data_IF_142042279956
#
_entry.id   IF_142042279956
#
_cell.length_a   1.000
_cell.length_b   1.000
_cell.length_c   1.000
_cell.angle_alpha   90.00
_cell.angle_beta   90.00
_cell.angle_gamma   90.00
#
_symmetry.space_group_name_H-M   'P 1'
#
loop_
_entity.id
_entity.type
_entity.pdbx_description
1 polymer ?
#
# COMPACT_ATOMS: atom_id res chain seq x y z
N UNK A 1 24.53 -12.95 11.81
CA UNK A 1 25.28 -13.36 10.90
C UNK A 1 25.07 -14.92 10.50
N UNK A 2 25.15 -15.55 11.45
CA UNK A 2 24.79 -17.14 11.20
C UNK A 2 23.06 -17.22 10.83
N UNK A 3 22.42 -16.46 11.15
CA UNK A 3 21.48 -16.51 10.97
C UNK A 3 20.77 -16.09 9.51
N UNK A 4 21.43 -15.02 9.04
CA UNK A 4 20.96 -15.07 7.75
C UNK A 4 21.67 -16.15 6.65
N UNK A 5 23.00 -16.25 6.82
CA UNK A 5 23.32 -17.37 6.02
C UNK A 5 22.30 -18.77 6.03
N UNK A 6 21.93 -18.96 7.35
CA UNK A 6 21.25 -20.70 7.41
C UNK A 6 19.89 -20.03 6.53
N UNK A 7 18.91 -18.78 6.83
CA UNK A 7 17.88 -18.62 5.93
C UNK A 7 18.18 -18.71 4.11
N UNK A 8 19.45 -18.12 3.73
CA UNK A 8 19.88 -18.45 2.10
C UNK A 8 20.08 -19.86 1.94
N UNK A 9 20.76 -20.80 2.96
CA UNK A 9 21.00 -21.85 2.74
C UNK A 9 19.56 -22.60 2.27
N UNK A 10 18.40 -22.45 3.05
CA UNK A 10 16.94 -23.58 3.13
C UNK A 10 16.70 -22.64 2.09
N UNK A 11 16.70 -21.35 1.55
CA UNK A 11 15.78 -20.94 0.41
C UNK A 11 16.12 -21.16 -0.99
N UNK A 12 18.06 -21.76 -0.64
CA UNK A 12 18.37 -22.45 -2.12
C UNK A 12 18.41 -24.01 -2.37
N UNK A 13 18.21 -24.57 -1.22
CA UNK A 13 18.33 -25.70 -1.10
C UNK A 13 16.92 -26.88 -1.01
N UNK A 14 16.27 -26.18 -0.65
CA UNK A 14 14.84 -26.92 -0.40
C UNK A 14 13.82 -26.71 -1.63
N UNK A 15 13.93 -25.86 -3.04
CA UNK A 15 13.90 -26.04 -4.15
C UNK A 15 14.31 -27.51 -4.97
N UNK A 16 15.31 -27.69 -4.60
CA UNK A 16 16.07 -28.52 -4.60
C UNK A 16 15.49 -30.15 -4.72
N UNK A 17 14.81 -30.32 -3.45
CA UNK A 17 14.13 -31.70 -3.15
C UNK A 17 12.85 -32.05 -3.38
N UNK A 18 12.27 -30.42 -4.00
CA UNK A 18 10.79 -30.77 -4.47
C UNK A 18 10.89 -31.76 -6.46
N UNK A 19 11.91 -31.23 -6.77
CA UNK A 19 11.99 -31.85 -8.18
C UNK A 19 12.40 -32.73 -8.81
N UNK A 20 12.51 -33.89 -7.64
CA UNK A 20 12.91 -34.91 -8.61
C UNK A 20 11.46 -36.22 -8.44
N UNK A 21 10.59 -36.13 -9.24
CA UNK A 21 9.99 -36.79 -9.89
C UNK A 21 9.69 -36.49 -11.47
N UNK A 22 9.26 -37.08 -12.47
CA UNK A 22 9.97 -37.49 -13.64
C UNK A 22 8.61 -36.95 -14.53
N UNK A 23 8.69 -35.87 -15.52
CA UNK A 23 8.23 -35.58 -17.02
C UNK A 23 6.70 -35.00 -17.34
N UNK A 24 7.61 -33.65 -17.90
CA UNK A 24 7.49 -32.81 -18.94
C UNK A 24 5.97 -31.45 -18.96
N UNK A 25 6.23 -31.05 -19.07
CA UNK A 25 5.80 -29.61 -19.87
C UNK A 25 7.09 -28.52 -19.80
N UNK A 26 8.12 -27.89 -20.83
CA UNK A 26 8.60 -26.81 -21.43
C UNK A 26 8.37 -25.40 -20.88
N UNK A 27 9.30 -25.08 -20.02
CA UNK A 27 9.74 -24.07 -19.33
C UNK A 27 11.10 -23.08 -19.00
N UNK A 28 11.44 -22.31 -19.46
CA UNK A 28 12.82 -21.98 -19.26
C UNK A 28 13.75 -22.46 -17.82
N UNK A 29 14.33 -23.59 -17.94
CA UNK A 29 14.84 -24.00 -16.82
C UNK A 29 16.28 -22.90 -16.62
N UNK A 30 15.99 -22.10 -15.57
CA UNK A 30 17.53 -21.63 -14.88
C UNK A 30 18.62 -22.74 -14.86
N UNK A 31 19.27 -22.69 -15.51
CA UNK A 31 20.67 -23.55 -15.50
C UNK A 31 21.93 -22.79 -14.89
N UNK A 32 21.56 -23.70 -13.31
CA UNK A 32 22.61 -23.59 -12.52
C UNK A 32 23.87 -23.21 -12.38
N UNK A 33 24.51 -23.59 -13.70
CA UNK A 33 26.05 -23.49 -14.25
C UNK A 33 26.01 -21.84 -15.31
N UNK A 34 25.07 -21.21 -15.45
CA UNK A 34 25.54 -20.10 -16.19
C UNK A 34 26.34 -18.88 -14.80
N UNK A 35 27.54 -18.05 -15.36
CA UNK A 35 28.25 -17.43 -15.06
C UNK A 35 28.06 -16.20 -14.69
N UNK A 36 27.99 -16.08 -13.36
CA UNK A 36 28.58 -14.50 -12.60
C UNK A 36 27.62 -13.29 -12.70
N UNK A 37 27.09 -13.03 -13.73
CA UNK A 37 26.24 -11.55 -13.70
C UNK A 37 24.94 -12.47 -13.70
N UNK A 38 23.94 -13.13 -13.74
CA UNK A 38 22.51 -13.25 -13.30
C UNK A 38 22.72 -13.20 -11.89
N UNK A 39 23.64 -13.55 -10.75
CA UNK A 39 23.60 -13.62 -9.73
C UNK A 39 23.32 -12.38 -8.52
N UNK A 40 23.86 -11.21 -9.41
CA UNK A 40 23.12 -9.86 -8.76
C UNK A 40 21.90 -9.39 -8.77
N UNK A 41 21.15 -10.39 -9.67
CA UNK A 41 19.62 -10.32 -9.65
C UNK A 41 19.07 -11.12 -8.62
N UNK A 42 19.74 -11.52 -7.54
CA UNK A 42 18.71 -12.24 -6.48
C UNK A 42 18.28 -10.86 -5.67
N UNK A 43 17.01 -10.94 -5.56
CA UNK A 43 15.57 -10.20 -4.76
C UNK A 43 16.10 -10.48 -2.83
N UNK A 44 16.53 -11.59 -2.78
CA UNK A 44 17.38 -12.22 -1.47
C UNK A 44 17.71 -11.25 -0.38
N UNK A 45 18.68 -10.33 -0.86
CA UNK A 45 19.39 -9.24 -0.20
C UNK A 45 18.68 -7.63 -0.57
N UNK A 46 17.58 -7.56 -1.19
CA UNK A 46 16.45 -6.58 -1.03
C UNK A 46 16.17 -6.06 0.08
N UNK A 47 16.66 -4.55 -0.02
CA UNK A 47 16.06 -4.73 1.97
C UNK A 47 16.27 -4.90 3.37
N UNK A 48 17.51 -6.24 2.46
CA UNK A 48 17.72 -6.84 4.09
C UNK A 48 16.85 -7.81 4.72
N UNK A 49 15.65 -7.86 3.63
CA UNK A 49 14.31 -8.73 4.18
C UNK A 49 13.62 -7.71 5.16
N UNK A 50 13.98 -6.47 5.12
CA UNK A 50 12.96 -5.58 5.90
C UNK A 50 11.21 -5.62 5.34
N UNK A 51 10.19 -6.20 5.43
CA UNK A 51 8.87 -5.88 4.52
C UNK A 51 7.92 -5.44 5.12
N UNK A 52 7.21 -4.25 5.16
CA UNK A 52 5.80 -3.94 6.12
C UNK A 52 4.43 -4.80 5.50
N UNK A 53 4.34 -5.45 4.38
CA UNK A 53 3.40 -6.48 4.15
C UNK A 53 2.84 -7.61 5.25
N UNK A 54 3.93 -7.57 6.20
CA UNK A 54 3.87 -8.87 7.14
C UNK A 54 3.62 -8.32 8.63
N UNK A 55 3.81 -6.95 8.35
CA UNK A 55 3.04 -6.27 10.11
C UNK A 55 1.56 -6.76 10.39
N UNK A 56 1.21 -7.09 11.33
CA UNK A 56 0.15 -6.98 11.73
C UNK A 56 -1.28 -6.03 11.31
N UNK A 57 -0.43 -4.51 11.67
CA UNK A 57 -1.29 -3.49 11.37
C UNK A 57 -1.44 -3.00 9.88
N UNK A 58 -0.81 -3.63 8.87
CA UNK A 58 -1.05 -3.38 7.40
C UNK A 58 -1.87 -4.58 6.94
N UNK A 59 -3.03 -4.11 6.21
CA UNK A 59 -4.35 -4.61 6.05
C UNK A 59 -4.89 -4.26 4.92
N UNK A 60 -5.20 -4.84 3.89
CA UNK A 60 -5.79 -4.62 2.42
C UNK A 60 -6.95 -5.01 2.51
N UNK A 61 -7.99 -4.85 2.44
CA UNK A 61 -9.48 -4.67 1.96
C UNK A 61 -9.85 -5.14 0.81
N UNK A 62 -8.90 -5.19 -0.45
CA UNK A 62 -8.86 -5.08 -1.64
C UNK A 62 -8.74 -6.71 -2.23
N UNK A 63 -7.81 -7.08 -1.51
CA UNK A 63 -7.34 -8.28 -1.84
C UNK A 63 -7.41 -9.24 -0.95
N UNK A 64 -8.59 -9.77 -0.65
CA UNK A 64 -8.79 -10.31 0.82
C UNK A 64 -8.48 -12.01 0.65
N UNK A 65 -7.51 -12.45 -0.37
CA UNK A 65 -7.03 -13.18 -0.43
C UNK A 65 -5.64 -13.30 -0.26
N UNK A 66 -5.14 -13.03 0.95
CA UNK A 66 -3.77 -12.64 1.23
C UNK A 66 -2.86 -13.82 0.17
N UNK A 67 -2.14 -13.47 -0.48
CA UNK A 67 -1.23 -14.24 -1.11
C UNK A 67 -0.18 -15.17 -0.10
N UNK A 68 -0.04 -16.44 -0.45
CA UNK A 68 0.88 -17.21 0.00
C UNK A 68 2.06 -16.65 1.01
N UNK A 69 2.53 -16.83 2.15
CA UNK A 69 3.58 -16.37 2.70
C UNK A 69 4.77 -16.14 2.14
N UNK A 70 5.26 -17.05 1.15
CA UNK A 70 6.05 -17.51 0.25
C UNK A 70 5.89 -16.52 -1.46
N UNK A 71 4.68 -16.53 -1.47
CA UNK A 71 4.73 -16.24 -2.94
C UNK A 71 4.56 -13.71 -2.63
N UNK A 72 4.49 -13.50 -1.15
CA UNK A 72 4.30 -12.14 -0.59
C UNK A 72 6.04 -11.95 -0.57
N UNK A 73 6.87 -13.11 -0.07
CA UNK A 73 8.14 -12.67 0.15
C UNK A 73 9.09 -12.61 -1.23
N UNK A 74 8.36 -13.18 -2.25
CA UNK A 74 9.07 -13.35 -3.59
C UNK A 74 8.84 -12.18 -4.04
N UNK A 75 7.50 -11.40 -4.31
CA UNK A 75 6.75 -10.33 -4.50
C UNK A 75 6.95 -8.86 -3.27
N UNK A 76 7.88 -9.13 -2.63
CA UNK A 76 7.84 -8.45 -1.56
C UNK A 76 8.65 -7.07 -1.65
N UNK A 77 9.44 -6.76 -2.95
CA UNK A 77 10.39 -5.92 -3.36
C UNK A 77 10.26 -5.33 -4.67
N UNK A 78 9.51 -5.85 -5.71
CA UNK A 78 8.69 -5.82 -6.84
C UNK A 78 7.61 -4.25 -7.04
N UNK A 79 6.96 -4.20 -5.77
CA UNK A 79 6.05 -2.91 -5.38
C UNK A 79 4.96 -2.79 -6.86
N UNK A 80 4.42 -1.78 -6.92
CA UNK A 80 3.20 -1.85 -7.37
C UNK A 80 3.55 -1.58 -9.38
N UNK A 81 5.19 -1.01 -9.57
CA UNK A 81 5.24 -0.89 -11.00
C UNK A 81 6.05 -2.35 -11.27
N UNK A 82 6.15 -3.57 -10.51
CA UNK A 82 6.77 -4.50 -11.36
C UNK A 82 5.21 -5.34 -10.89
N UNK A 83 4.35 -5.63 -10.67
CA UNK A 83 3.47 -6.14 -10.47
C UNK A 83 2.23 -5.75 -10.87
N UNK A 84 2.46 -4.42 -11.32
CA UNK A 84 1.05 -3.79 -11.44
C UNK A 84 -0.48 -3.92 -11.12
N UNK A 85 -0.18 -4.11 -9.28
CA UNK A 85 -1.23 -4.46 -8.32
C UNK A 85 -0.62 -3.20 -7.52
N UNK A 86 -1.74 -2.61 -6.57
CA UNK A 86 -1.12 -1.54 -5.34
C UNK A 86 -1.60 -2.40 -4.14
N UNK A 87 -0.79 -2.87 -3.34
CA UNK A 87 -1.04 -3.79 -2.12
C UNK A 87 -0.88 -2.41 -1.09
N UNK A 88 -1.22 -2.91 0.20
CA UNK A 88 -0.93 -2.54 1.62
C UNK A 88 -0.07 -2.95 1.74
N UNK A 89 1.42 -2.28 2.29
CA UNK A 89 2.64 -2.22 2.66
C UNK A 89 3.29 -1.59 1.75
N UNK A 90 3.35 -1.50 0.83
CA UNK A 90 3.94 -0.51 -0.14
C UNK A 90 4.18 0.49 -0.16
N UNK A 91 5.48 1.29 -1.05
CA UNK A 91 5.40 3.13 -0.39
C UNK A 91 4.07 3.97 -1.39
N UNK A 92 3.60 4.66 -0.49
CA UNK A 92 2.57 5.10 -1.71
C UNK A 92 3.04 6.07 -2.99
N UNK A 93 2.18 5.45 -3.79
CA UNK A 93 2.85 6.03 -5.37
C UNK A 93 1.98 7.74 -5.61
N UNK A 94 3.09 8.53 -5.73
CA UNK A 94 2.93 10.01 -6.35
C UNK A 94 2.10 10.32 -7.32
N UNK A 95 1.34 11.31 -6.86
CA UNK A 95 0.37 11.64 -7.95
C UNK A 95 0.66 13.29 -8.13
N UNK A 96 1.21 13.90 -9.31
CA UNK A 96 1.10 15.09 -9.40
C UNK A 96 0.31 15.94 -10.08
N UNK A 97 -0.05 17.05 -9.84
CA UNK A 97 -0.90 17.68 -10.48
C UNK A 97 -2.18 18.08 -9.73
N UNK A 98 -2.33 17.69 -8.08
CA UNK A 98 -3.77 17.82 -7.28
C UNK A 98 -3.78 19.02 -7.19
N UNK A 99 -4.95 19.72 -7.44
CA UNK A 99 -5.54 21.22 -7.14
C UNK A 99 -5.89 21.07 -5.18
N UNK A 100 -5.35 21.88 -4.74
CA UNK A 100 -5.91 22.08 -3.16
C UNK A 100 -6.19 23.37 -3.16
N UNK A 101 -7.19 24.05 -2.52
CA UNK A 101 -7.19 25.85 -2.46
C UNK A 101 -6.91 26.64 -3.57
N UNK A 102 -7.03 25.89 -5.02
CA UNK A 102 -6.66 26.46 -6.08
C UNK A 102 -5.19 26.29 -6.05
N UNK A 103 -4.02 25.98 -5.56
CA UNK A 103 -2.99 25.48 -5.83
C UNK A 103 -2.89 24.51 -6.29
N UNK A 104 -1.94 24.44 -7.17
CA UNK A 104 -0.94 23.09 -7.57
C UNK A 104 -0.32 22.52 -6.81
N UNK A 105 -0.15 20.94 -6.27
CA UNK A 105 0.70 20.65 -5.56
C UNK A 105 0.96 19.00 -6.08
N UNK A 106 1.41 17.81 -5.56
CA UNK A 106 0.93 16.52 -5.34
C UNK A 106 0.98 15.72 -4.29
N UNK A 107 0.51 14.45 -4.03
CA UNK A 107 0.44 13.88 -3.16
C UNK A 107 1.78 13.92 -1.96
N UNK A 108 3.04 13.94 -2.29
CA UNK A 108 4.01 13.36 -2.16
C UNK A 108 4.30 15.20 -1.22
N UNK A 109 4.03 15.86 -1.54
CA UNK A 109 4.41 17.06 -1.07
C UNK A 109 3.50 17.62 0.17
N UNK A 110 2.39 16.47 0.25
CA UNK A 110 1.19 16.77 1.29
C UNK A 110 1.30 15.62 2.11
N UNK A 111 2.42 15.19 2.14
CA UNK A 111 2.37 13.97 2.91
C UNK A 111 3.26 14.55 3.99
N UNK A 112 3.18 14.04 5.83
CA UNK A 112 3.91 14.59 6.74
C UNK A 112 4.62 13.52 7.35
N UNK A 113 5.77 13.66 7.70
CA UNK A 113 6.54 12.51 8.69
C UNK A 113 6.30 12.58 10.10
N UNK A 114 5.29 13.22 10.47
CA UNK A 114 4.42 13.16 11.92
C UNK A 114 3.35 13.09 11.92
N UNK A 115 2.63 12.74 10.66
CA UNK A 115 1.09 12.21 10.43
C UNK A 115 0.53 11.60 9.77
N UNK A 116 -0.50 10.28 10.30
CA UNK A 116 -1.33 9.82 9.69
C UNK A 116 -1.53 10.20 8.34
N UNK A 117 -2.08 9.86 6.95
CA UNK A 117 -2.61 10.46 6.01
C UNK A 117 -3.55 10.12 5.73
N UNK A 118 -4.58 10.25 5.73
CA UNK A 118 -6.28 9.25 4.94
C UNK A 118 -7.07 9.79 4.03
N UNK A 119 -6.12 8.92 3.03
CA UNK A 119 -6.91 9.56 1.29
C UNK A 119 -8.27 9.17 0.98
N UNK A 120 -9.36 9.40 1.03
CA UNK A 120 -10.73 8.80 0.71
C UNK A 120 -11.03 9.34 -0.57
N UNK A 121 -11.09 8.38 -1.40
CA UNK A 121 -11.78 8.29 -2.98
C UNK A 121 -12.69 8.18 -2.67
N UNK A 122 -13.57 8.70 -3.26
CA UNK A 122 -15.44 8.38 -2.96
C UNK A 122 -16.57 9.33 -3.72
N UNK A 123 -17.49 9.03 -4.37
CA UNK A 123 -18.19 9.14 -5.26
C UNK A 123 -18.71 10.49 -4.59
N UNK A 124 -19.00 10.64 -3.10
CA UNK A 124 -19.13 11.94 -2.78
C UNK A 124 -18.46 12.41 -1.41
N UNK A 125 -18.58 13.99 -1.22
CA UNK A 125 -17.95 14.70 -0.18
C UNK A 125 -18.82 13.74 1.32
N UNK A 126 -19.87 13.57 1.23
CA UNK A 126 -20.62 12.80 2.57
C UNK A 126 -20.29 12.03 3.14
N UNK A 127 -19.77 10.95 1.80
CA UNK A 127 -18.88 9.74 2.90
C UNK A 127 -17.90 9.88 3.34
N UNK A 128 -16.58 10.69 2.39
CA UNK A 128 -15.48 10.81 3.06
C UNK A 128 -15.74 11.82 4.11
N UNK A 129 -16.61 12.81 4.77
CA UNK A 129 -16.88 13.36 5.76
C UNK A 129 -17.38 12.48 7.45
N UNK A 130 -18.07 11.01 6.64
CA UNK A 130 -18.48 10.04 7.82
C UNK A 130 -16.99 9.62 8.31
N UNK A 131 -16.13 8.96 7.77
CA UNK A 131 -14.68 8.76 7.72
C UNK A 131 -14.24 9.91 8.39
N UNK A 132 -13.99 10.89 8.20
CA UNK A 132 -13.00 12.17 9.00
C UNK A 132 -14.13 12.16 10.24
N UNK A 133 -15.05 12.41 10.39
CA UNK A 133 -15.66 12.60 11.69
C UNK A 133 -15.51 11.52 12.93
N UNK A 134 -15.40 10.08 12.59
CA UNK A 134 -15.24 9.14 13.06
C UNK A 134 -13.52 8.78 13.63
N UNK A 135 -12.60 9.05 12.46
CA UNK A 135 -11.19 9.52 13.23
C UNK A 135 -11.22 10.49 14.12
N UNK A 136 -11.46 11.67 13.77
CA UNK A 136 -11.19 12.77 14.99
C UNK A 136 -12.35 12.20 16.19
N UNK A 137 -13.27 12.03 16.48
CA UNK A 137 -13.91 11.55 17.46
C UNK A 137 -13.27 10.66 18.79
N UNK A 138 -12.79 9.47 17.52
CA UNK A 138 -12.05 8.11 18.68
C UNK A 138 -10.91 8.27 19.15
N UNK A 139 -9.82 8.95 18.27
CA UNK A 139 -8.49 8.58 18.06
C UNK A 139 -7.78 10.28 18.59
N UNK A 140 -6.60 10.53 18.98
CA UNK A 140 -6.34 11.30 19.44
C UNK A 140 -4.86 11.46 19.15
N UNK A 141 -4.35 10.72 18.05
CA UNK A 141 -3.17 10.87 17.15
C UNK A 141 -3.24 11.64 16.39
N UNK A 142 -1.80 11.66 15.78
CA UNK A 142 -1.86 13.12 14.57
C UNK A 142 -2.50 12.43 13.08
N UNK A 143 -3.32 12.59 13.03
CA UNK A 143 -4.23 11.97 11.43
C UNK A 143 -4.64 13.80 10.83
N UNK A 144 -4.13 13.04 9.14
CA UNK A 144 -4.69 14.74 8.63
C UNK A 144 -5.64 13.66 7.60
N UNK A 145 -6.80 14.10 6.84
CA UNK A 145 -7.69 13.67 6.23
C UNK A 145 -7.91 14.41 4.63
N UNK A 146 -7.51 13.26 3.78
CA UNK A 146 -8.09 14.42 2.42
C UNK A 146 -9.16 13.38 1.45
N UNK A 147 -10.16 14.43 0.91
CA UNK A 147 -11.12 13.76 -0.13
C UNK A 147 -10.78 13.92 -1.30
N UNK A 148 -10.20 12.88 -1.93
CA UNK A 148 -10.06 12.87 -3.48
C UNK A 148 -10.71 13.07 -4.63
N UNK A 149 -11.71 14.22 -4.91
CA UNK A 149 -12.65 14.15 -5.73
C UNK A 149 -12.04 15.07 -7.20
N UNK A 150 -12.88 13.77 -8.21
CA UNK A 150 -13.07 14.04 -9.51
C UNK A 150 -13.79 14.87 -10.27
N UNK A 151 -14.62 15.19 -9.62
CA UNK A 151 -15.63 15.95 -10.09
C UNK A 151 -15.33 17.37 -9.73
N UNK A 152 -15.87 18.63 -10.42
CA UNK A 152 -15.71 20.07 -9.96
C UNK A 152 -17.22 20.58 -9.22
N UNK A 153 -17.62 19.84 -8.26
CA UNK A 153 -18.21 20.12 -7.26
C UNK A 153 -16.88 20.17 -6.40
N UNK A 154 -16.99 22.01 -6.17
CA UNK A 154 -16.43 22.30 -4.88
C UNK A 154 -16.69 22.06 -3.40
N UNK A 155 -16.20 20.95 -3.41
CA UNK A 155 -16.22 20.31 -1.80
C UNK A 155 -15.94 22.00 -0.79
N UNK A 156 -16.61 22.43 -0.07
CA UNK A 156 -16.36 23.20 0.92
C UNK A 156 -14.98 22.41 2.06
N UNK A 157 -13.85 23.04 1.86
CA UNK A 157 -12.89 22.76 2.57
C UNK A 157 -13.53 22.86 4.08
N UNK A 158 -13.02 21.81 4.71
CA UNK A 158 -13.55 22.56 6.02
C UNK A 158 -12.25 21.86 7.20
N UNK A 159 -12.21 22.83 8.11
CA UNK A 159 -10.97 22.81 8.82
C UNK A 159 -10.39 21.11 9.17
N UNK A 160 -10.70 20.52 9.19
CA UNK A 160 -10.77 19.17 9.42
C UNK A 160 -10.43 18.12 8.81
N UNK A 161 -11.15 18.56 7.35
CA UNK A 161 -10.94 17.64 6.05
C UNK A 161 -10.74 18.36 4.60
N UNK A 162 -9.25 18.27 4.68
CA UNK A 162 -8.91 19.06 2.69
C UNK A 162 -9.40 18.26 1.58
N UNK A 163 -9.79 19.13 0.93
CA UNK A 163 -10.58 18.60 -0.38
C UNK A 163 -9.43 18.77 -1.87
N UNK A 164 -8.76 17.54 -2.19
CA UNK A 164 -7.79 17.69 -3.62
C UNK A 164 -8.47 16.96 -4.28
N UNK A 165 -8.78 17.79 -5.48
CA UNK A 165 -9.01 18.04 -6.93
C UNK A 165 -7.80 17.25 -7.71
N UNK A 166 -8.25 15.88 -8.19
CA UNK A 166 -7.47 15.02 -9.26
C UNK A 166 -8.11 15.10 -10.90
N UNK A 167 -7.76 16.57 -11.51
CA UNK A 167 -8.35 17.21 -12.65
C UNK A 167 -7.98 15.96 -13.68
N UNK A 168 -6.68 15.80 -13.66
CA UNK A 168 -5.70 15.04 -14.70
C UNK A 168 -5.93 13.36 -14.35
N UNK A 169 -6.44 12.81 -13.60
CA UNK A 169 -7.07 11.56 -12.92
C UNK A 169 -5.60 10.87 -12.34
N UNK A 170 -4.14 11.46 -11.98
CA UNK A 170 -3.36 11.04 -11.88
C UNK A 170 -3.13 10.33 -10.61
N UNK A 171 -3.74 10.88 -9.36
CA UNK A 171 -4.30 9.52 -8.00
C UNK A 171 -5.20 8.85 -8.24
N UNK A 172 -6.22 9.12 -8.68
CA UNK A 172 -6.87 7.17 -8.97
C UNK A 172 -6.07 6.52 -9.92
N UNK A 173 -5.46 7.21 -10.62
CA UNK A 173 -4.69 6.46 -11.77
C UNK A 173 -3.57 5.61 -10.69
N UNK A 174 -2.86 6.13 -10.16
CA UNK A 174 -1.99 6.18 -9.12
C UNK A 174 -2.28 4.77 -8.19
N UNK A 175 -3.61 5.15 -7.44
CA UNK A 175 -4.14 4.41 -6.35
C UNK A 175 -4.94 3.22 -6.70
N UNK A 176 -4.89 2.48 -8.09
CA UNK A 176 -5.43 2.01 -8.95
C UNK A 176 -7.14 2.25 -8.57
N UNK A 177 -8.08 3.11 -8.42
CA UNK A 177 -9.06 3.16 -8.33
C UNK A 177 -9.84 4.02 -9.36
N UNK A 178 -10.78 3.13 -9.40
CA UNK A 178 -11.41 3.25 -10.60
C UNK A 178 -12.72 4.18 -10.21
N UNK A 179 -13.00 5.17 -10.62
CA UNK A 179 -14.37 6.14 -9.97
C UNK A 179 -15.36 5.40 -10.28
N UNK A 180 -15.73 4.38 -10.65
CA UNK A 180 -16.89 3.53 -10.46
C UNK A 180 -16.98 2.64 -9.20
N UNK A 181 -15.87 2.69 -8.71
CA UNK A 181 -15.79 1.95 -7.38
C UNK A 181 -16.78 2.44 -6.52
N UNK A 182 -17.12 1.89 -5.45
CA UNK A 182 -17.50 2.85 -4.23
C UNK A 182 -16.05 3.41 -3.36
N UNK A 183 -16.24 3.62 -2.11
CA UNK A 183 -15.87 4.07 -1.01
C UNK A 183 -14.38 3.25 -1.24
N UNK A 184 -12.78 4.08 -1.37
CA UNK A 184 -11.98 3.33 -1.08
C UNK A 184 -11.33 4.10 -0.20
N UNK A 185 -10.76 4.16 1.25
CA UNK A 185 -10.30 4.64 1.80
C UNK A 185 -8.22 3.74 1.94
N UNK A 186 -7.23 5.02 1.80
CA UNK A 186 -5.73 4.41 1.78
C UNK A 186 -5.83 5.41 2.92
N UNK A 187 -5.06 4.63 3.64
CA UNK A 187 -4.04 4.77 4.92
C UNK A 187 -2.47 4.94 4.81
N UNK A 188 -1.97 6.01 4.55
CA UNK A 188 -0.79 6.35 4.69
C UNK A 188 0.04 6.70 6.01
N UNK A 189 0.94 5.69 6.54
CA UNK A 189 1.85 5.89 7.38
C UNK A 189 2.80 7.35 7.19
N UNK A 190 3.17 7.86 8.84
CA UNK A 190 4.40 8.63 8.33
C UNK A 190 5.72 8.83 7.82
N UNK A 191 6.07 7.26 7.45
CA UNK A 191 6.89 7.06 6.84
C UNK A 191 6.60 6.94 5.30
N UNK A 192 5.20 7.18 4.54
CA UNK A 192 5.06 7.22 3.24
C UNK A 192 4.78 5.55 2.57
N UNK A 193 4.36 5.08 3.55
CA UNK A 193 4.10 3.28 2.68
C UNK A 193 2.52 3.10 3.58
N UNK A 194 1.61 2.91 2.16
CA UNK A 194 0.51 2.13 3.12
C UNK A 194 0.57 1.41 4.18
N UNK A 195 -0.46 2.11 4.86
CA UNK A 195 -1.07 1.32 6.08
C UNK A 195 -1.69 0.73 6.22
N UNK A 196 -2.96 0.71 5.14
CA UNK A 196 -3.58 -0.24 4.76
C UNK A 196 -4.80 0.47 3.84
N UNK A 197 -5.94 -0.75 3.11
CA UNK A 197 -6.34 -0.20 1.89
C UNK A 197 -8.07 -1.01 2.37
N UNK A 198 -9.36 -0.35 2.32
CA UNK A 198 -9.88 0.15 2.56
C UNK A 198 -11.29 0.22 2.29
N UNK A 199 -12.48 -0.18 2.10
CA UNK A 199 -14.03 -0.28 1.79
C UNK A 199 -14.86 0.12 2.66
N UNK A 200 -14.41 -0.02 3.55
CA UNK A 200 -15.59 0.12 4.90
C UNK A 200 -14.87 0.95 5.55
N UNK A 201 -15.83 2.24 6.29
CA UNK A 201 -15.22 3.00 7.56
C UNK A 201 -15.32 2.10 8.66
N UNK A 202 -15.51 1.13 9.02
CA UNK A 202 -14.94 -0.18 10.11
C UNK A 202 -14.04 -0.58 10.03
N UNK A 203 -13.26 -1.19 8.75
CA UNK A 203 -11.86 -1.24 8.40
C UNK A 203 -10.97 -0.54 9.10
N UNK A 204 -11.39 1.30 8.45
CA UNK A 204 -10.31 2.00 8.84
C UNK A 204 -10.26 2.10 10.37
N UNK A 205 -11.37 1.96 11.44
CA UNK A 205 -11.19 1.68 12.59
C UNK A 205 -10.57 0.55 12.74
N UNK A 206 -10.87 -0.28 12.54
CA UNK A 206 -9.78 -1.63 12.99
C UNK A 206 -8.27 -1.18 12.90
N UNK A 207 -7.84 -0.78 11.96
CA UNK A 207 -6.47 -0.05 11.80
C UNK A 207 -6.10 0.49 12.77
N UNK A 208 -6.89 2.30 13.07
CA UNK A 208 -6.18 2.85 14.25
C UNK A 208 -6.35 1.95 15.81
N UNK A 209 -7.38 1.32 15.75
CA UNK A 209 -7.48 0.73 17.30
C UNK A 209 -6.14 -0.47 16.88
N UNK A 210 -5.83 -1.41 15.90
CA UNK A 210 -4.27 -1.77 16.17
C UNK A 210 -3.05 -0.57 16.85
N UNK A 211 -3.04 -0.13 16.01
CA UNK A 211 -2.19 1.32 16.34
C UNK A 211 -2.30 2.04 17.99
N UNK A 212 -3.56 2.46 18.14
CA UNK A 212 -3.73 3.78 19.50
C UNK A 212 -4.20 2.49 20.79
N UNK A 213 -4.39 1.17 20.39
CA UNK A 213 -5.26 0.79 21.38
C UNK A 213 -6.62 1.23 21.15
N UNK A 214 -7.92 0.59 21.80
CA UNK A 214 -9.52 0.96 21.90
C UNK A 214 -9.37 2.44 22.73
N UNK A 215 -9.17 3.51 21.82
CA UNK A 215 -9.94 4.64 22.52
C UNK A 215 -11.11 4.37 23.68
N UNK A 216 -11.09 4.55 25.17
CA UNK A 216 -12.41 4.88 25.58
C UNK A 216 -13.63 5.64 25.54
#
# INVERSE_FOLDING_TARGET
MIYATTQLYTHTVADKLITDSPEVAKGDSEDSTKSGWFRWRNTALEMYGINYRFSSIVYDERDASSPDSQTALAHAYTGYEGSGTLNAGDRAPEAPGIIQGGQVTSLMDLLRHNLHTVLIFGNNYKEAQAVANVLEERYIIPIQVFAIINNSEHGMENEKMGVLHDSEGHAHAAYLVDGTQGLVVVIIRPDSFIGGIFKEPEGVSGYFNKICGTGN
#
